data_IF_244325431771
#
_entry.id   IF_244325431771
#
_cell.length_a   1.000
_cell.length_b   1.000
_cell.length_c   1.000
_cell.angle_alpha   90.00
_cell.angle_beta   90.00
_cell.angle_gamma   90.00
#
_symmetry.space_group_name_H-M   'P 1'
#
loop_
_entity.id
_entity.type
_entity.pdbx_description
1 polymer ?
#
# COMPACT_ATOMS: atom_id res chain seq x y z
N UNK A 1 0.44 -27.48 0.96
CA UNK A 1 0.00 -26.65 0.06
C UNK A 1 0.06 -25.50 1.41
N UNK A 2 0.64 -24.60 1.19
CA UNK A 2 0.60 -23.32 2.07
C UNK A 2 -0.39 -22.69 1.72
N UNK A 3 -1.39 -21.93 2.68
CA UNK A 3 -2.34 -21.79 2.01
C UNK A 3 -1.72 -19.70 3.06
N UNK A 4 -1.09 -19.77 2.00
CA UNK A 4 -0.72 -17.98 1.90
C UNK A 4 -1.98 -16.82 2.26
N UNK A 5 -2.49 -16.55 4.04
CA UNK A 5 -3.85 -16.37 3.42
C UNK A 5 -3.48 -14.93 2.90
N UNK A 6 -3.67 -14.42 2.06
CA UNK A 6 -3.80 -13.00 1.65
C UNK A 6 -3.73 -11.59 3.14
N UNK A 7 -3.84 -10.71 2.79
CA UNK A 7 -4.23 -9.59 4.15
C UNK A 7 -5.15 -9.21 3.55
N UNK A 8 -6.35 -9.22 4.53
CA UNK A 8 -7.85 -9.03 3.82
C UNK A 8 -8.36 -7.79 4.89
N UNK A 9 -7.38 -7.03 5.83
CA UNK A 9 -7.73 -5.87 5.80
C UNK A 9 -6.96 -4.99 6.75
N UNK A 10 -7.05 -2.86 6.48
CA UNK A 10 -5.88 -2.19 6.49
C UNK A 10 -4.84 -2.90 7.86
N UNK A 11 -5.58 -3.35 9.03
CA UNK A 11 -4.82 -3.71 9.79
C UNK A 11 -3.66 -4.75 9.89
N UNK A 12 -4.37 -5.91 9.03
CA UNK A 12 -3.16 -7.02 8.15
C UNK A 12 -2.33 -6.28 7.78
N UNK A 13 -2.12 -5.38 6.97
CA UNK A 13 -1.60 -4.59 5.99
C UNK A 13 -0.40 -4.15 7.05
N UNK A 14 -0.95 -3.15 7.77
CA UNK A 14 -0.05 -2.22 8.81
C UNK A 14 0.74 -3.40 9.91
N UNK A 15 0.29 -4.59 9.96
CA UNK A 15 0.98 -5.78 10.87
C UNK A 15 1.94 -6.15 9.85
N UNK A 16 1.81 -6.02 8.85
CA UNK A 16 2.85 -6.65 8.48
C UNK A 16 4.09 -5.83 7.80
N UNK A 17 3.49 -4.39 7.56
CA UNK A 17 4.84 -3.17 7.48
C UNK A 17 5.66 -3.25 8.44
N UNK A 18 4.84 -3.57 9.64
CA UNK A 18 5.55 -2.99 10.74
C UNK A 18 6.65 -4.34 11.53
N UNK A 19 5.99 -5.45 10.95
CA UNK A 19 6.70 -6.88 11.05
C UNK A 19 8.10 -6.85 10.70
N UNK A 20 7.84 -6.63 9.18
CA UNK A 20 9.19 -7.10 8.05
C UNK A 20 9.76 -5.59 7.71
N UNK A 21 9.79 -4.60 8.78
CA UNK A 21 10.36 -2.76 8.85
C UNK A 21 10.46 -2.24 7.40
N UNK A 22 9.26 -2.82 6.70
CA UNK A 22 9.09 -1.50 5.58
C UNK A 22 9.42 -0.19 5.83
N UNK A 23 9.87 0.59 4.78
CA UNK A 23 10.33 2.11 4.92
C UNK A 23 9.15 2.59 4.29
N UNK A 24 9.26 2.00 2.81
CA UNK A 24 7.95 2.96 1.89
C UNK A 24 7.31 1.91 1.13
N UNK A 25 6.13 2.23 0.70
CA UNK A 25 4.95 1.36 0.10
C UNK A 25 4.78 2.21 -1.24
N UNK A 26 4.86 1.13 -2.26
CA UNK A 26 4.85 1.62 -3.78
C UNK A 26 3.23 1.37 -4.09
N UNK A 27 2.54 2.36 -4.47
CA UNK A 27 0.97 2.44 -4.74
C UNK A 27 1.41 2.39 -6.64
N UNK A 28 0.62 1.30 -6.83
CA UNK A 28 0.56 1.23 -8.01
C UNK A 28 -1.04 1.73 -8.93
N UNK A 29 -1.38 1.94 -9.44
CA UNK A 29 -1.96 2.39 -10.71
C UNK A 29 -2.19 2.61 -12.25
N UNK A 30 -3.56 2.18 -13.03
CA UNK A 30 -3.71 2.76 -14.42
C UNK A 30 -3.90 3.73 -14.74
N UNK A 31 -3.39 4.85 -15.38
CA UNK A 31 -4.06 5.78 -15.58
C UNK A 31 -5.22 5.55 -17.23
N UNK A 32 -5.48 6.75 -17.90
CA UNK A 32 -7.10 6.36 -18.51
C UNK A 32 -6.51 5.82 -20.45
N UNK A 33 -5.14 6.05 -20.53
CA UNK A 33 -4.28 5.49 -21.35
C UNK A 33 -4.16 3.93 -21.42
N UNK A 34 -4.55 3.30 -19.81
CA UNK A 34 -3.82 2.20 -19.78
C UNK A 34 -2.16 1.99 -18.92
N UNK A 35 -1.77 3.31 -19.12
CA UNK A 35 -0.53 3.17 -18.85
C UNK A 35 -0.25 3.00 -17.47
N UNK A 36 0.55 1.88 -16.55
CA UNK A 36 0.94 1.67 -15.32
C UNK A 36 1.60 2.78 -14.84
N UNK A 37 1.18 3.61 -13.99
CA UNK A 37 2.29 4.46 -13.19
C UNK A 37 2.30 4.18 -11.46
N UNK A 38 3.44 4.49 -10.74
CA UNK A 38 3.43 3.98 -9.35
C UNK A 38 4.20 5.77 -8.68
N UNK A 39 3.73 5.87 -7.25
CA UNK A 39 3.90 6.41 -6.48
C UNK A 39 4.82 5.76 -5.39
N UNK A 40 5.39 6.14 -4.66
CA UNK A 40 5.91 5.82 -2.97
C UNK A 40 5.61 6.53 -1.86
N UNK A 41 4.92 6.61 -1.02
CA UNK A 41 4.57 6.96 0.43
C UNK A 41 5.51 6.04 1.04
N UNK A 42 6.16 6.82 2.26
CA UNK A 42 6.49 6.46 3.46
C UNK A 42 5.67 5.39 4.58
N UNK A 43 6.11 4.35 5.07
CA UNK A 43 5.13 3.62 5.93
C UNK A 43 4.36 4.43 6.98
N UNK A 44 5.30 5.37 6.98
CA UNK A 44 4.11 6.75 8.34
C UNK A 44 2.78 7.19 7.48
N UNK A 45 2.63 7.26 6.28
CA UNK A 45 1.64 7.47 5.94
C UNK A 45 0.40 6.51 5.17
N UNK A 46 0.68 5.25 5.62
CA UNK A 46 0.20 4.54 5.12
C UNK A 46 -1.33 4.05 6.06
N UNK A 47 -1.20 5.09 7.29
CA UNK A 47 -2.92 4.67 7.77
C UNK A 47 -4.00 5.93 7.64
N UNK A 48 -3.06 7.52 7.24
CA UNK A 48 -3.89 8.54 6.28
C UNK A 48 -4.21 8.27 4.50
N UNK A 49 -3.45 7.39 4.29
CA UNK A 49 -3.86 6.50 2.70
C UNK A 49 -4.80 5.52 2.56
N UNK A 50 -4.94 5.05 4.42
CA UNK A 50 -6.40 4.00 3.83
C UNK A 50 -7.45 5.12 4.33
N UNK A 51 -7.34 5.75 5.26
CA UNK A 51 -8.81 6.80 5.79
C UNK A 51 -9.12 7.46 4.57
N UNK A 52 -7.86 8.17 3.88
CA UNK A 52 -8.65 9.70 3.31
C UNK A 52 -7.79 9.48 1.61
N UNK A 53 -7.45 8.58 1.25
CA UNK A 53 -6.72 8.23 0.33
C UNK A 53 -5.36 9.45 0.10
N UNK A 54 -4.45 8.85 -0.67
CA UNK A 54 -3.22 10.15 -1.27
C UNK A 54 -3.16 10.92 -2.90
N UNK A 55 -3.41 12.32 -1.86
CA UNK A 55 -3.07 13.40 -3.91
C UNK A 55 -1.55 12.76 -4.55
N UNK A 56 -1.80 12.81 -5.52
CA UNK A 56 -0.75 13.04 -6.74
C UNK A 56 -0.97 13.92 -7.33
N UNK A 57 0.02 14.26 -8.03
CA UNK A 57 0.70 15.21 -9.12
C UNK A 57 0.95 14.15 -10.32
#
# INVERSE_FOLDING_TARGET
MSTTTSPLTPDDVKALVEERDIRFIRLWFTDILGQLKAFSINATELTDAFEGGMGFD
#
